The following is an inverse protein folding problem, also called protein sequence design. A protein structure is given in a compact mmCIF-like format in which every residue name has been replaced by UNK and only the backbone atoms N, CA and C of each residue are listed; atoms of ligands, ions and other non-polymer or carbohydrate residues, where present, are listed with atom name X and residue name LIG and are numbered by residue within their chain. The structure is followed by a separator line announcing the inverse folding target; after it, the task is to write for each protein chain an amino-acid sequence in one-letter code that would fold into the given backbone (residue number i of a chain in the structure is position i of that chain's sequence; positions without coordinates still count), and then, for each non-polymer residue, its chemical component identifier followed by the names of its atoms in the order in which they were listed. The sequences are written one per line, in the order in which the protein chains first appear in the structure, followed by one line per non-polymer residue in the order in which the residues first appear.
data_IF_117074181797
#
_entry.id   IF_117074181797
#
_cell.length_a   1.000
_cell.length_b   1.000
_cell.length_c   1.000
_cell.angle_alpha   90.00
_cell.angle_beta   90.00
_cell.angle_gamma   90.00
#
_symmetry.space_group_name_H-M   'P 1'
#
loop_
_entity.id
_entity.type
_entity.pdbx_description
1 polymer ?
#
# COMPACT_ATOMS: atom_id res chain seq x y z
N UNK A 1 -23.57 4.49 32.78
CA UNK A 1 -23.21 4.57 31.34
C UNK A 1 -22.98 5.53 31.34
N UNK A 2 -21.61 6.45 31.10
CA UNK A 2 -21.21 7.59 30.49
C UNK A 2 -21.97 7.92 29.25
N UNK A 3 -22.82 9.04 28.98
CA UNK A 3 -23.32 9.26 27.84
C UNK A 3 -22.16 9.81 27.14
N UNK A 4 -22.32 8.97 25.39
CA UNK A 4 -21.21 9.27 24.41
C UNK A 4 -21.47 10.60 23.75
N UNK A 5 -20.45 11.48 24.09
CA UNK A 5 -20.66 12.98 23.18
C UNK A 5 -21.09 12.60 21.53
N UNK A 6 -22.29 13.76 21.56
CA UNK A 6 -22.69 14.01 20.12
C UNK A 6 -21.13 14.08 18.89
N UNK A 7 -20.49 14.73 19.50
CA UNK A 7 -18.93 14.88 18.32
C UNK A 7 -17.97 14.85 19.49
N UNK A 8 -16.91 14.24 18.75
CA UNK A 8 -15.83 13.28 19.80
C UNK A 8 -14.37 13.93 18.52
N UNK A 9 -13.37 14.32 19.44
CA UNK A 9 -12.07 14.44 18.02
C UNK A 9 -10.84 13.74 19.32
N UNK A 10 -10.22 12.92 17.98
CA UNK A 10 -9.15 11.93 18.93
C UNK A 10 -8.08 12.47 18.00
N UNK A 11 -6.86 12.76 18.68
CA UNK A 11 -5.48 13.52 18.43
C UNK A 11 -4.75 11.72 18.51
N UNK A 12 -4.48 11.57 17.28
CA UNK A 12 -4.33 10.02 16.76
C UNK A 12 -2.60 10.09 15.99
N UNK A 13 -1.95 8.60 16.52
CA UNK A 13 -0.61 8.74 15.79
C UNK A 13 -1.02 7.32 15.17
N UNK A 14 -0.19 7.03 13.77
CA UNK A 14 -0.42 5.89 13.14
C UNK A 14 0.99 5.63 12.48
N UNK A 15 1.51 4.57 12.91
CA UNK A 15 2.49 3.88 13.02
C UNK A 15 2.60 3.03 11.95
N UNK A 16 3.51 3.04 10.92
CA UNK A 16 3.87 1.91 9.79
C UNK A 16 4.39 0.84 10.39
N UNK A 17 4.14 -0.06 10.08
CA UNK A 17 4.93 -1.74 10.38
C UNK A 17 5.20 -2.20 9.71
N UNK A 18 4.54 -1.72 8.67
CA UNK A 18 5.49 -2.49 6.99
C UNK A 18 5.55 -1.79 6.15
N UNK A 19 6.37 -2.29 5.30
CA UNK A 19 6.30 -1.23 3.95
C UNK A 19 5.09 -0.63 3.58
N UNK A 20 4.73 0.62 3.25
CA UNK A 20 3.06 0.78 2.67
C UNK A 20 3.53 1.68 1.92
N UNK A 21 2.41 1.72 0.68
CA UNK A 21 2.48 2.39 -0.36
C UNK A 21 1.16 3.18 -0.35
N UNK A 22 1.27 4.62 -0.51
CA UNK A 22 -0.15 5.50 -1.00
C UNK A 22 0.43 5.94 -2.27
N UNK A 23 -0.34 5.54 -3.46
CA UNK A 23 -0.03 6.18 -5.24
C UNK A 23 -0.30 7.51 -4.82
N UNK A 24 -0.07 8.15 -5.46
CA UNK A 24 0.52 9.38 -6.05
C UNK A 24 -0.35 9.25 -7.71
N UNK A 25 -0.60 8.32 -8.47
CA UNK A 25 -0.47 8.20 -10.06
C UNK A 25 0.56 8.78 -10.74
N UNK A 26 1.46 9.14 -10.23
CA UNK A 26 2.64 9.05 -10.89
C UNK A 26 3.51 7.95 -11.00
N UNK A 27 3.87 8.04 -12.04
CA UNK A 27 5.29 6.85 -12.44
C UNK A 27 6.40 7.23 -13.01
N UNK A 28 7.65 6.89 -12.30
CA UNK A 28 9.45 6.90 -12.76
C UNK A 28 9.32 6.23 -13.19
N UNK A 29 9.93 6.47 -14.92
CA UNK A 29 9.77 5.78 -15.81
C UNK A 29 11.56 5.88 -16.12
N UNK A 30 12.10 4.93 -17.07
CA UNK A 30 13.47 5.09 -16.71
C UNK A 30 14.82 6.22 -17.26
N UNK A 31 13.37 7.01 -18.10
CA UNK A 31 13.95 8.23 -18.51
C UNK A 31 14.22 9.48 -17.06
N UNK A 32 13.28 9.18 -16.10
CA UNK A 32 12.69 10.06 -15.19
C UNK A 32 13.66 9.92 -13.72
N UNK A 33 14.91 9.38 -14.07
CA UNK A 33 15.68 9.42 -12.94
C UNK A 33 17.31 8.56 -13.42
N UNK A 34 18.22 8.88 -12.42
CA UNK A 34 19.84 8.70 -12.31
C UNK A 34 19.81 7.68 -11.36
N UNK A 35 20.28 5.96 -11.35
CA UNK A 35 20.55 5.67 -10.22
C UNK A 35 22.36 5.56 -9.77
N UNK A 36 22.57 5.82 -8.67
CA UNK A 36 23.79 5.90 -8.18
C UNK A 36 23.80 5.77 -6.52
N UNK A 37 24.85 4.35 -6.05
CA UNK A 37 25.29 4.41 -4.90
C UNK A 37 23.86 4.01 -3.92
N UNK A 38 23.22 3.16 -4.54
CA UNK A 38 21.93 2.85 -3.82
C UNK A 38 21.08 3.63 -3.71
N UNK A 39 20.81 4.61 -4.16
CA UNK A 39 19.77 5.32 -4.59
C UNK A 39 19.29 5.64 -5.81
N UNK A 40 17.98 6.11 -6.04
CA UNK A 40 17.30 6.61 -7.17
C UNK A 40 17.36 7.98 -6.83
N UNK A 41 17.71 9.57 -8.04
CA UNK A 41 17.29 10.58 -8.02
C UNK A 41 16.38 10.72 -9.35
N UNK A 42 15.63 11.64 -8.94
CA UNK A 42 14.14 11.66 -9.83
C UNK A 42 14.81 13.11 -10.28
N UNK A 43 15.16 13.44 -11.87
CA UNK A 43 15.22 14.44 -12.99
C UNK A 43 14.20 15.07 -12.79
N UNK A 44 14.68 16.66 -12.58
CA UNK A 44 13.89 17.81 -13.11
C UNK A 44 13.98 18.15 -14.48
N UNK A 45 13.04 17.76 -15.17
CA UNK A 45 13.12 17.60 -16.71
C UNK A 45 13.50 19.49 -17.30
N UNK A 46 13.84 19.72 -16.47
CA UNK A 46 13.75 21.82 -16.87
C UNK A 46 15.34 21.58 -16.85
N UNK A 47 15.77 21.16 -15.82
CA UNK A 47 17.24 21.36 -15.16
C UNK A 47 18.12 20.40 -16.13
N UNK A 48 17.19 18.93 -16.88
CA UNK A 48 17.78 18.25 -17.59
C UNK A 48 17.83 18.66 -18.97
N UNK A 49 17.45 19.20 -19.62
CA UNK A 49 17.02 20.08 -20.72
C UNK A 49 18.29 20.80 -20.60
N UNK A 50 18.40 21.81 -19.57
CA UNK A 50 19.39 23.13 -19.76
C UNK A 50 20.58 22.09 -19.60
N UNK A 51 20.58 21.22 -19.09
CA UNK A 51 22.52 20.46 -19.18
C UNK A 51 22.71 19.77 -20.26
N UNK A 52 21.69 19.34 -20.82
CA UNK A 52 21.72 18.99 -22.09
C UNK A 52 22.06 19.70 -23.17
N UNK A 53 21.88 20.94 -23.35
CA UNK A 53 21.84 22.13 -23.99
C UNK A 53 23.23 22.43 -23.68
N UNK A 54 23.32 22.63 -22.87
CA UNK A 54 24.90 22.92 -22.30
C UNK A 54 26.24 22.88 -22.86
N UNK A 55 26.09 20.92 -22.65
CA UNK A 55 26.99 20.20 -23.20
C UNK A 55 27.08 19.55 -24.62
N UNK A 56 26.28 20.30 -25.60
CA UNK A 56 25.58 19.89 -26.82
C UNK A 56 25.38 18.50 -26.76
N UNK A 57 24.74 17.35 -26.21
CA UNK A 57 24.43 16.49 -26.34
C UNK A 57 22.84 16.62 -26.54
N UNK A 58 21.69 17.06 -26.40
CA UNK A 58 20.19 16.92 -26.45
C UNK A 58 20.15 16.33 -28.00
N UNK A 59 20.83 16.53 -28.78
CA UNK A 59 20.79 15.31 -30.07
C UNK A 59 20.99 14.00 -29.71
N UNK A 60 22.42 13.70 -29.18
CA UNK A 60 22.74 12.39 -29.05
C UNK A 60 21.80 11.34 -27.55
N UNK A 61 21.11 12.16 -26.98
CA UNK A 61 20.22 12.00 -25.84
C UNK A 61 18.75 10.90 -26.70
N UNK A 62 18.42 12.46 -27.65
CA UNK A 62 17.51 11.66 -28.33
C UNK A 62 17.59 10.80 -29.12
N UNK A 63 18.08 10.32 -29.70
CA UNK A 63 18.92 9.51 -30.43
C UNK A 63 19.14 7.82 -29.74
N UNK A 64 19.93 8.38 -28.36
CA UNK A 64 19.73 7.40 -27.52
C UNK A 64 18.29 6.69 -26.95
N UNK A 65 17.79 7.55 -26.71
CA UNK A 65 16.10 7.51 -26.18
C UNK A 65 15.36 6.88 -27.47
N UNK A 66 15.43 7.19 -28.78
CA UNK A 66 14.84 6.42 -29.79
C UNK A 66 15.36 4.65 -29.90
N UNK A 67 16.53 4.80 -29.94
CA UNK A 67 16.76 3.54 -29.82
C UNK A 67 17.04 2.76 -29.00
N UNK A 68 16.73 2.95 -27.50
CA UNK A 68 17.08 2.24 -26.24
C UNK A 68 15.62 2.15 -25.87
N UNK A 69 14.46 3.07 -26.18
CA UNK A 69 13.11 3.15 -25.39
C UNK A 69 13.34 2.72 -23.98
N UNK A 70 12.14 1.86 -23.64
CA UNK A 70 12.04 1.21 -22.52
C UNK A 70 13.47 0.38 -21.71
N UNK A 71 14.46 0.12 -22.64
CA UNK A 71 15.65 -0.10 -21.81
C UNK A 71 16.76 0.87 -21.69
N UNK A 72 16.50 2.25 -21.42
CA UNK A 72 17.14 3.25 -21.06
C UNK A 72 17.80 3.25 -20.07
N UNK A 73 19.14 3.92 -19.84
CA UNK A 73 19.60 3.90 -18.13
C UNK A 73 20.41 4.96 -18.53
N UNK A 74 20.04 6.15 -17.76
CA UNK A 74 20.47 7.22 -17.81
C UNK A 74 21.73 7.31 -17.49
N UNK A 75 22.22 6.53 -16.43
CA UNK A 75 23.40 6.79 -15.79
C UNK A 75 24.57 5.92 -16.80
N UNK A 76 23.93 4.90 -17.11
CA UNK A 76 25.31 4.22 -18.01
C UNK A 76 25.59 5.47 -19.56
N UNK A 77 24.33 6.24 -20.04
CA UNK A 77 24.72 6.54 -21.46
C UNK A 77 25.25 7.90 -20.74
N UNK A 78 25.34 8.86 -19.48
CA UNK A 78 26.08 9.54 -19.13
C UNK A 78 27.59 8.75 -19.15
N UNK A 79 27.66 7.84 -18.80
CA UNK A 79 28.93 7.37 -18.71
C UNK A 79 29.75 7.20 -20.28
N UNK A 80 29.09 6.73 -21.08
CA UNK A 80 29.15 6.16 -22.84
C UNK A 80 29.88 8.03 -23.64
N UNK A 81 29.37 9.28 -22.41
CA UNK A 81 29.35 10.35 -23.21
C UNK A 81 30.69 10.92 -22.45
N UNK A 82 31.23 10.46 -21.73
CA UNK A 82 32.52 11.20 -20.70
C UNK A 82 32.09 12.29 -19.67
N UNK A 83 30.19 12.02 -19.26
CA UNK A 83 30.28 12.67 -18.37
C UNK A 83 29.99 11.85 -16.82
N UNK A 84 30.35 13.18 -16.46
CA UNK A 84 30.33 12.95 -15.01
C UNK A 84 28.68 12.96 -14.15
N UNK A 85 28.46 11.31 -13.58
CA UNK A 85 27.31 11.23 -13.14
C UNK A 85 26.95 11.57 -11.66
N UNK A 86 27.49 11.83 -11.11
CA UNK A 86 27.32 12.38 -9.69
C UNK A 86 27.70 14.36 -10.11
N UNK A 87 28.30 14.58 -10.68
CA UNK A 87 27.51 16.30 -11.35
C UNK A 87 26.24 16.65 -11.67
N UNK A 88 25.89 15.24 -12.49
CA UNK A 88 24.74 15.41 -13.53
C UNK A 88 23.30 15.05 -12.22
N UNK A 89 23.63 14.20 -11.53
CA UNK A 89 22.81 14.26 -10.67
C UNK A 89 22.46 15.28 -9.95
N UNK A 90 23.66 15.72 -9.18
CA UNK A 90 23.83 17.31 -8.32
C UNK A 90 23.31 18.50 -9.07
N UNK A 91 23.14 18.80 -10.46
CA UNK A 91 22.44 19.80 -11.45
C UNK A 91 20.93 19.46 -11.81
N UNK A 92 20.78 18.60 -11.70
CA UNK A 92 19.66 17.78 -12.52
C UNK A 92 18.45 17.00 -12.07
N UNK A 93 18.71 16.84 -10.47
CA UNK A 93 17.86 16.34 -9.61
C UNK A 93 16.73 16.92 -8.47
N UNK A 94 15.71 16.77 -8.54
CA UNK A 94 14.93 17.34 -7.52
C UNK A 94 14.78 16.79 -6.46
N UNK A 95 14.75 15.42 -6.24
CA UNK A 95 14.39 14.40 -5.02
C UNK A 95 15.56 12.73 -5.35
N UNK A 96 15.78 12.57 -4.03
CA UNK A 96 16.51 10.84 -4.00
C UNK A 96 15.41 10.45 -2.81
N UNK A 97 15.44 9.40 -3.10
CA UNK A 97 14.92 7.88 -2.65
C UNK A 97 16.19 6.81 -2.26
N UNK A 98 16.17 5.96 -1.52
CA UNK A 98 16.44 4.76 -1.27
C UNK A 98 15.86 3.56 -2.08
N UNK A 99 16.50 2.92 -2.41
CA UNK A 99 15.87 1.30 -2.98
C UNK A 99 16.42 0.33 -2.02
N UNK A 100 15.42 -0.54 -2.03
CA UNK A 100 15.79 -2.24 -1.35
C UNK A 100 16.70 -2.89 -1.82
N UNK A 101 16.56 -3.58 -2.54
CA UNK A 101 16.95 -4.15 -3.88
C UNK A 101 17.88 -3.16 -5.19
N UNK A 102 19.07 -3.46 -5.04
CA UNK A 102 19.66 -2.79 -6.10
C UNK A 102 20.58 -3.15 -7.05
N UNK A 103 21.06 -4.44 -6.79
CA UNK A 103 21.64 -4.94 -7.59
C UNK A 103 20.51 -6.00 -9.09
N UNK A 104 19.58 -6.05 -8.35
CA UNK A 104 18.48 -6.83 -9.51
C UNK A 104 17.26 -5.47 -10.11
N UNK A 105 17.52 -4.71 -10.24
CA UNK A 105 16.72 -3.57 -10.46
C UNK A 105 16.51 -3.69 -11.95
N UNK A 106 15.44 -4.34 -12.19
CA UNK A 106 15.26 -4.43 -14.10
C UNK A 106 14.10 -3.87 -14.42
N UNK A 107 13.35 -3.26 -13.69
CA UNK A 107 11.86 -2.75 -13.80
C UNK A 107 12.16 -1.31 -14.65
N UNK A 108 11.65 -1.15 -15.37
CA UNK A 108 11.34 0.36 -16.12
C UNK A 108 10.36 1.74 -15.28
N UNK A 109 9.89 1.47 -14.18
CA UNK A 109 8.47 1.71 -13.76
C UNK A 109 8.71 1.87 -12.02
N UNK A 110 8.21 2.72 -11.83
CA UNK A 110 8.49 2.95 -10.40
C UNK A 110 7.34 4.07 -9.85
N UNK A 111 6.46 3.01 -9.38
CA UNK A 111 5.15 3.96 -8.88
C UNK A 111 6.08 5.25 -7.42
N UNK A 112 5.29 6.37 -7.54
CA UNK A 112 5.28 7.30 -6.58
C UNK A 112 4.92 7.34 -5.73
N UNK A 113 4.86 7.77 -3.99
CA UNK A 113 4.39 7.83 -3.02
C UNK A 113 3.41 8.92 -3.16
N UNK A 114 2.41 9.41 -2.68
CA UNK A 114 2.07 10.85 -2.68
C UNK A 114 2.79 11.77 -1.71
N UNK A 115 2.65 12.80 -2.21
CA UNK A 115 3.58 13.97 -1.72
C UNK A 115 2.59 15.24 -1.81
N UNK A 116 2.62 16.06 -0.81
CA UNK A 116 2.00 17.54 -0.44
C UNK A 116 2.92 18.52 -1.84
N UNK A 117 3.02 19.68 -1.76
CA UNK A 117 2.99 20.96 -2.95
C UNK A 117 4.58 21.05 -3.02
N UNK A 118 5.01 20.86 -1.26
CA UNK A 118 6.42 20.99 -1.21
C UNK A 118 6.88 19.50 -1.03
N UNK A 119 6.56 18.80 -1.69
CA UNK A 119 7.77 17.64 -1.85
C UNK A 119 7.33 16.49 -1.29
N UNK A 120 7.01 16.77 0.18
CA UNK A 120 7.07 16.34 1.22
C UNK A 120 5.98 14.79 1.19
N UNK A 121 6.09 13.69 1.90
CA UNK A 121 5.38 12.90 1.90
C UNK A 121 4.13 12.63 2.76
N UNK A 122 2.82 12.35 2.62
CA UNK A 122 2.18 12.09 3.70
C UNK A 122 1.32 10.92 3.98
N UNK A 123 0.39 10.79 4.65
CA UNK A 123 -0.65 9.92 4.50
C UNK A 123 -1.92 10.95 4.49
N UNK A 124 -2.66 10.39 3.33
CA UNK A 124 -3.97 10.93 3.40
C UNK A 124 -5.40 10.46 4.38
N UNK A 125 -5.67 11.72 4.59
CA UNK A 125 -7.03 11.14 5.81
C UNK A 125 -7.83 10.48 4.89
N UNK A 126 -8.45 10.40 3.46
CA UNK A 126 -8.72 9.68 2.69
C UNK A 126 -8.73 8.28 2.90
N UNK A 127 -7.42 8.01 2.71
CA UNK A 127 -7.20 6.30 2.60
C UNK A 127 -7.15 6.12 4.15
N UNK A 128 -7.07 6.65 5.25
CA UNK A 128 -7.29 5.91 6.34
C UNK A 128 -8.45 6.19 7.09
N UNK A 129 -9.21 6.61 6.51
CA UNK A 129 -10.62 6.65 6.26
C UNK A 129 -11.32 5.76 6.02
N UNK A 130 -10.86 5.65 4.37
CA UNK A 130 -11.81 4.48 3.46
C UNK A 130 -11.02 2.95 4.11
N UNK A 131 -9.90 2.36 4.97
CA UNK A 131 -9.66 1.45 5.90
C UNK A 131 -10.80 1.24 6.63
N UNK A 132 -11.10 2.56 8.30
CA UNK A 132 -11.51 1.84 8.92
C UNK A 132 -13.27 2.26 8.53
N UNK A 133 -13.71 2.85 7.67
CA UNK A 133 -15.12 2.59 7.12
C UNK A 133 -15.08 0.83 6.09
N UNK A 134 -14.27 0.55 5.54
CA UNK A 134 -14.73 -0.95 5.22
C UNK A 134 -14.38 -1.91 6.13
N UNK A 135 -13.42 -1.43 6.89
CA UNK A 135 -14.12 -2.71 8.84
C UNK A 135 -15.20 -2.08 9.23
N UNK A 136 -15.87 -1.15 9.30
CA UNK A 136 -17.14 -0.88 9.43
C UNK A 136 -18.66 -1.37 8.97
N UNK A 137 -18.25 -1.69 7.33
CA UNK A 137 -19.47 -2.08 6.68
C UNK A 137 -19.29 -3.53 6.75
N UNK A 138 -17.72 -4.24 6.92
CA UNK A 138 -17.65 -5.96 6.90
C UNK A 138 -18.09 -6.19 8.17
N UNK A 139 -18.02 -5.38 9.64
CA UNK A 139 -18.31 -5.72 10.62
C UNK A 139 -20.23 -5.78 10.88
N UNK A 140 -20.76 -4.43 10.84
CA UNK A 140 -22.17 -4.75 11.02
C UNK A 140 -22.63 -5.04 9.91
N UNK A 141 -22.05 -5.06 8.78
CA UNK A 141 -23.10 -5.77 7.56
C UNK A 141 -22.99 -6.99 7.89
N UNK A 142 -22.33 -7.94 8.44
CA UNK A 142 -22.49 -9.78 8.87
C UNK A 142 -23.25 -9.64 10.25
N UNK A 143 -22.83 -8.40 11.01
CA UNK A 143 -23.54 -8.74 12.18
C UNK A 143 -25.56 -8.28 11.59
N UNK A 144 -26.08 -7.43 10.41
CA UNK A 144 -26.94 -7.70 10.53
C UNK A 144 -27.80 -8.54 8.99
N UNK A 145 -26.83 -9.24 8.74
CA UNK A 145 -26.61 -10.48 7.79
C UNK A 145 -27.08 -9.99 6.60
N UNK A 146 -26.39 -8.47 6.25
CA UNK A 146 -26.48 -7.85 5.02
C UNK A 146 -25.68 -8.28 3.67
N UNK A 147 -26.26 -8.98 2.83
CA UNK A 147 -25.56 -8.99 1.19
C UNK A 147 -25.05 -8.00 0.61
N UNK A 148 -23.78 -8.42 -0.02
CA UNK A 148 -23.16 -7.70 -0.53
C UNK A 148 -23.79 -6.26 -1.41
N UNK A 149 -24.41 -7.33 -2.37
CA UNK A 149 -25.33 -6.54 -3.47
C UNK A 149 -26.59 -5.37 -2.85
N UNK A 150 -26.63 -5.54 -1.68
CA UNK A 150 -27.61 -4.48 -0.86
C UNK A 150 -27.16 -3.65 -0.18
N UNK A 151 -25.51 -3.52 0.00
CA UNK A 151 -24.77 -3.03 0.77
C UNK A 151 -24.76 -1.44 -0.14
N UNK A 152 -25.39 -0.76 0.16
CA UNK A 152 -25.27 0.77 -0.46
C UNK A 152 -24.09 1.30 0.54
N UNK A 153 -23.32 1.09 -0.40
CA UNK A 153 -21.93 2.30 -0.35
C UNK A 153 -22.20 3.50 0.40
N UNK A 154 -23.33 3.70 1.15
CA UNK A 154 -23.29 5.46 1.11
C UNK A 154 -22.20 5.82 2.60
N UNK A 155 -21.23 6.97 1.89
CA UNK A 155 -20.45 7.43 2.90
C UNK A 155 -21.14 7.65 4.45
N UNK A 156 -20.24 6.86 5.64
CA UNK A 156 -20.68 7.20 6.33
C UNK A 156 -20.38 8.71 6.94
N UNK A 157 -21.29 9.23 7.23
CA UNK A 157 -21.31 11.07 7.03
C UNK A 157 -20.51 11.53 8.26
N UNK A 158 -20.45 10.76 9.67
CA UNK A 158 -20.20 10.95 11.09
C UNK A 158 -18.60 10.60 10.95
N UNK A 159 -18.13 10.01 10.34
CA UNK A 159 -16.31 9.86 10.19
C UNK A 159 -15.89 11.03 9.44
N UNK A 160 -14.25 11.17 9.86
CA UNK A 160 -13.95 12.56 8.99
C UNK A 160 -12.20 12.14 9.94
N UNK A 161 -11.47 12.23 8.83
CA UNK A 161 -10.29 12.17 9.07
C UNK A 161 -9.05 13.16 8.33
N UNK A 162 -8.20 13.69 9.26
CA UNK A 162 -7.27 14.73 8.02
C UNK A 162 -6.25 13.71 7.99
N UNK A 163 -5.91 14.77 6.63
CA UNK A 163 -4.46 14.24 6.26
C UNK A 163 -3.39 14.97 7.91
N UNK A 164 -2.13 13.29 7.56
CA UNK A 164 -1.52 13.45 8.63
C UNK A 164 -0.35 14.46 7.87
N UNK A 165 0.42 14.40 9.92
CA UNK A 165 1.56 15.42 9.24
C UNK A 165 2.60 14.93 8.16
N UNK A 166 3.20 15.64 7.47
CA UNK A 166 4.39 15.41 7.00
C UNK A 166 5.68 14.43 7.29
N UNK A 167 6.03 13.25 6.54
CA UNK A 167 7.35 13.36 7.13
C UNK A 167 8.17 13.08 5.89
N UNK A 168 9.52 12.80 6.92
CA UNK A 168 10.57 13.22 5.94
C UNK A 168 10.78 12.06 4.53
N UNK A 169 11.24 12.41 3.40
CA UNK A 169 11.62 12.02 2.24
C UNK A 169 12.56 10.34 2.55
N UNK A 170 13.96 11.02 3.56
CA UNK A 170 14.70 9.90 4.18
C UNK A 170 13.45 8.83 4.44
N UNK A 171 12.10 8.48 4.92
CA UNK A 171 11.52 7.49 5.28
C UNK A 171 10.41 6.59 4.08
N UNK A 172 11.16 7.32 2.71
CA UNK A 172 10.63 6.56 1.69
C UNK A 172 11.74 5.85 1.10
N UNK A 173 11.42 4.56 0.47
CA UNK A 173 12.34 3.70 0.45
C UNK A 173 11.78 2.78 -1.37
N UNK A 174 12.53 2.84 -2.25
CA UNK A 174 11.68 1.82 -3.24
C UNK A 174 11.91 0.38 -3.09
N UNK A 175 10.87 -0.30 -2.57
CA UNK A 175 10.48 -1.29 -2.64
C UNK A 175 10.54 -2.55 -3.91
N UNK A 176 10.58 -3.76 -4.11
CA UNK A 176 10.59 -4.62 -5.11
C UNK A 176 8.96 -5.14 -4.64
N UNK A 177 8.09 -5.31 -5.82
CA UNK A 177 6.78 -6.60 -5.42
C UNK A 177 6.83 -7.45 -5.66
N UNK A 178 7.17 -8.55 -4.51
CA UNK A 178 6.80 -9.85 -4.67
C UNK A 178 5.37 -10.57 -4.91
N UNK A 179 5.47 -11.28 -5.64
CA UNK A 179 4.15 -12.41 -5.43
C UNK A 179 4.41 -13.51 -4.95
N UNK A 180 3.36 -14.11 -4.50
CA UNK A 180 3.39 -15.76 -3.96
C UNK A 180 2.26 -16.35 -4.45
N UNK A 181 1.86 -17.24 -5.37
CA UNK A 181 0.77 -18.19 -6.16
C UNK A 181 0.66 -19.00 -5.29
N UNK A 182 -1.02 -19.20 -4.57
CA UNK A 182 -1.12 -20.58 -4.20
C UNK A 182 -2.17 -21.45 -4.93
N UNK A 183 -1.45 -22.34 -5.31
CA UNK A 183 -2.13 -23.55 -6.38
C UNK A 183 -2.00 -24.93 -5.84
N UNK A 184 -2.78 -25.74 -5.82
CA UNK A 184 -3.16 -27.02 -5.19
C UNK A 184 -2.41 -27.64 -4.11
N UNK A 185 -1.88 -26.86 -3.21
CA UNK A 185 -0.75 -27.77 -1.99
C UNK A 185 0.58 -26.78 -2.60
N UNK A 186 1.06 -26.55 -3.68
CA UNK A 186 2.17 -26.11 -3.94
C UNK A 186 2.00 -24.24 -3.69
N UNK A 187 2.99 -23.44 -3.14
CA UNK A 187 3.33 -22.05 -3.17
C UNK A 187 4.73 -21.78 -4.12
N UNK A 188 4.27 -21.11 -5.29
CA UNK A 188 5.04 -20.22 -6.36
C UNK A 188 5.95 -19.02 -6.17
N UNK A 189 6.55 -18.55 -5.70
CA UNK A 189 7.07 -17.03 -6.56
C UNK A 189 6.59 -16.73 -7.78
N UNK A 190 6.10 -15.52 -7.60
CA UNK A 190 6.07 -14.54 -8.80
C UNK A 190 7.01 -13.54 -8.56
N UNK A 191 7.60 -13.26 -9.67
CA UNK A 191 8.75 -12.26 -9.96
C UNK A 191 7.45 -11.26 -10.62
N UNK A 192 7.32 -10.02 -9.83
CA UNK A 192 6.42 -8.90 -10.66
C UNK A 192 7.71 -8.11 -10.99
N UNK A 193 7.83 -7.22 -11.99
CA UNK A 193 9.02 -6.17 -11.76
C UNK A 193 8.39 -5.06 -12.18
N UNK A 194 7.52 -4.98 -10.42
CA UNK A 194 6.69 -3.76 -9.91
C UNK A 194 7.33 -3.05 -8.56
N UNK A 195 7.97 -1.86 -8.95
CA UNK A 195 8.42 -1.14 -7.78
C UNK A 195 8.13 -0.30 -7.34
N UNK A 196 7.76 -0.06 -6.06
CA UNK A 196 6.66 1.26 -5.16
C UNK A 196 7.61 1.91 -4.34
N UNK A 197 7.42 2.97 -4.40
CA UNK A 197 7.93 3.74 -3.29
C UNK A 197 7.19 3.77 -2.21
N UNK A 198 7.73 3.48 -0.94
CA UNK A 198 6.83 3.21 0.05
C UNK A 198 7.21 3.83 1.76
N UNK A 199 6.20 4.24 2.60
CA UNK A 199 6.90 4.56 3.62
C UNK A 199 7.33 3.56 4.46
N UNK A 200 8.43 3.82 4.66
CA UNK A 200 9.40 2.32 5.83
C UNK A 200 8.62 2.18 6.98
N UNK A 201 8.62 0.95 7.36
CA UNK A 201 8.54 0.50 8.61
C UNK A 201 8.90 1.61 9.79
N UNK A 202 8.47 1.90 11.00
CA UNK A 202 8.86 2.69 11.97
C UNK A 202 8.80 4.06 11.86
N UNK A 203 8.05 4.80 10.09
CA UNK A 203 7.51 6.13 10.21
C UNK A 203 6.33 6.08 11.13
N UNK A 204 6.32 6.99 11.99
CA UNK A 204 5.50 7.54 12.55
C UNK A 204 4.77 9.21 12.02
N UNK A 205 3.23 9.26 12.27
CA UNK A 205 2.60 10.83 12.03
C UNK A 205 1.28 10.86 12.35
N UNK A 206 1.13 11.71 12.71
CA UNK A 206 -0.09 12.46 13.42
C UNK A 206 -0.94 13.12 12.80
N UNK A 207 -2.57 12.45 13.19
CA UNK A 207 -3.63 13.33 12.48
C UNK A 207 -5.12 13.52 13.35
N UNK A 208 -6.10 13.93 12.79
CA UNK A 208 -7.07 13.88 13.63
C UNK A 208 -7.97 12.73 12.95
N UNK A 209 -9.04 12.48 14.25
CA UNK A 209 -10.14 11.51 13.81
C UNK A 209 -11.19 12.11 14.40
N UNK A 210 -12.22 12.42 13.38
CA UNK A 210 -13.49 13.41 14.24
C UNK A 210 -14.74 12.10 14.05
N UNK A 211 -15.35 11.56 15.15
CA UNK A 211 -16.79 11.27 15.58
C UNK A 211 -17.52 11.73 15.73
N UNK A 212 -19.17 12.21 14.84
CA UNK A 212 -20.09 12.92 14.64
C UNK A 212 -21.03 11.59 14.99
N UNK A 213 -22.16 11.73 16.03
CA UNK A 213 -22.83 10.62 16.46
C UNK A 213 -23.93 11.15 15.93
N UNK A 214 -24.61 12.05 15.73
CA UNK A 214 -25.87 12.92 15.30
C UNK A 214 -26.73 11.96 14.37
N UNK A 215 -26.45 11.55 13.55
CA UNK A 215 -26.97 10.88 12.14
C UNK A 215 -26.30 9.26 12.47
N UNK A 216 -25.31 8.73 13.12
CA UNK A 216 -24.60 7.81 12.72
C UNK A 216 -25.65 6.20 12.82
N UNK A 217 -27.01 6.66 14.07
CA UNK A 217 -28.56 5.81 14.07
C UNK A 217 -28.94 5.45 12.71
N UNK A 218 -28.88 6.62 11.67
CA UNK A 218 -29.09 6.33 10.05
C UNK A 218 -28.52 5.83 9.09
N UNK A 219 -27.36 5.29 10.04
CA UNK A 219 -26.53 4.52 8.84
C UNK A 219 -26.34 3.31 9.17
N UNK A 220 -25.08 2.60 8.08
CA UNK A 220 -25.27 1.37 8.52
C UNK A 220 -24.35 0.84 10.26
N UNK A 221 -24.28 1.43 11.21
CA UNK A 221 -24.12 1.44 12.78
C UNK A 221 -25.42 1.14 13.02
N UNK A 222 -26.20 2.22 13.26
CA UNK A 222 -26.92 2.16 13.94
C UNK A 222 -26.99 2.78 15.35
N UNK A 223 -26.02 2.51 16.19
CA UNK A 223 -26.16 3.17 17.02
C UNK A 223 -24.75 4.09 17.60
N UNK A 224 -24.26 4.79 18.74
CA UNK A 224 -23.34 5.83 18.80
C UNK A 224 -21.89 4.97 18.46
N UNK A 225 -21.21 5.63 18.01
CA UNK A 225 -19.66 4.71 17.51
C UNK A 225 -18.52 5.73 18.34
N UNK A 226 -17.80 4.84 19.14
CA UNK A 226 -16.82 5.79 19.66
C UNK A 226 -15.01 4.84 19.23
N UNK A 227 -14.24 5.36 19.68
CA UNK A 227 -12.90 4.73 19.74
C UNK A 227 -12.65 3.67 20.09
N UNK A 228 -13.01 3.20 20.95
CA UNK A 228 -12.94 1.45 21.06
C UNK A 228 -13.73 0.81 20.18
N UNK A 229 -14.68 1.30 19.44
CA UNK A 229 -15.35 0.58 18.41
C UNK A 229 -15.04 0.77 17.26
N UNK A 230 -14.02 1.79 17.24
CA UNK A 230 -13.46 1.87 16.11
C UNK A 230 -12.29 0.64 16.04
N UNK A 231 -11.45 0.39 17.04
CA UNK A 231 -10.50 -0.46 17.27
C UNK A 231 -11.00 -1.84 17.40
N UNK A 232 -11.70 -2.08 17.59
CA UNK A 232 -12.76 -3.18 17.23
C UNK A 232 -13.29 -3.92 15.94
N UNK A 233 -13.71 -2.88 14.97
CA UNK A 233 -13.83 -3.44 13.29
C UNK A 233 -12.45 -3.55 13.15
N UNK A 234 -11.55 -2.81 13.66
CA UNK A 234 -9.99 -3.14 12.36
C UNK A 234 -9.79 -4.34 13.13
N UNK A 235 -9.76 -4.50 14.44
CA UNK A 235 -9.38 -6.16 14.75
C UNK A 235 -10.31 -7.10 14.18
N UNK A 236 -11.36 -7.03 13.78
CA UNK A 236 -12.49 -7.87 13.28
C UNK A 236 -11.79 -8.49 11.83
N UNK A 237 -11.81 -7.21 11.08
CA UNK A 237 -11.17 -6.87 10.00
C UNK A 237 -9.39 -7.83 9.69
N UNK A 238 -8.80 -7.58 10.75
CA UNK A 238 -7.71 -7.93 10.18
C UNK A 238 -7.45 -9.56 10.85
N UNK A 239 -8.01 -9.86 11.98
CA UNK A 239 -8.05 -11.46 12.05
C UNK A 239 -8.95 -11.71 11.09
N UNK A 240 -10.12 -11.21 10.78
CA UNK A 240 -10.98 -11.97 8.98
C UNK A 240 -9.60 -12.55 8.24
N UNK A 241 -8.83 -11.41 7.83
CA UNK A 241 -7.92 -11.39 6.67
C UNK A 241 -6.88 -12.22 7.29
N UNK A 242 -6.38 -12.31 8.31
CA UNK A 242 -5.16 -13.44 9.04
C UNK A 242 -5.90 -14.76 8.92
N UNK A 243 -7.62 -15.17 9.34
CA UNK A 243 -7.47 -16.17 9.20
C UNK A 243 -7.63 -17.24 7.85
N UNK A 244 -8.33 -16.39 6.72
CA UNK A 244 -8.56 -16.91 5.50
C UNK A 244 -7.33 -16.74 4.07
N UNK A 245 -6.42 -16.04 4.94
CA UNK A 245 -5.16 -15.42 3.47
C UNK A 245 -4.00 -15.72 4.17
N UNK A 246 -3.64 -15.03 5.61
CA UNK A 246 -2.09 -14.91 6.25
C UNK A 246 -2.01 -16.55 6.59
N UNK A 247 -3.25 -16.98 7.44
CA UNK A 247 -2.85 -17.86 8.08
C UNK A 247 -2.68 -19.28 7.14
N UNK A 248 -3.65 -19.16 5.87
CA UNK A 248 -3.31 -20.46 4.85
C UNK A 248 -2.09 -20.17 4.19
N UNK A 249 -1.17 -19.71 4.30
CA UNK A 249 -0.30 -19.20 3.73
C UNK A 249 1.73 -19.68 4.76
N UNK A 250 0.77 -19.32 6.06
CA UNK A 250 2.13 -19.40 6.63
C UNK A 250 2.14 -21.36 6.93
N UNK A 251 0.74 -22.31 6.68
CA UNK A 251 0.67 -23.59 6.69
C UNK A 251 1.73 -23.99 5.64
N UNK A 252 1.76 -23.36 4.55
CA UNK A 252 2.64 -23.90 3.36
C UNK A 252 4.24 -23.63 3.64
N UNK A 253 4.30 -22.33 4.04
CA UNK A 253 5.56 -21.97 4.08
C UNK A 253 5.80 -21.12 5.30
N UNK A 254 6.15 -21.95 6.26
CA UNK A 254 6.59 -21.73 8.00
C UNK A 254 7.66 -21.08 7.78
N UNK A 255 8.57 -21.09 7.23
CA UNK A 255 9.56 -19.94 6.63
C UNK A 255 9.68 -18.49 6.58
N UNK A 256 8.09 -18.10 6.48
CA UNK A 256 7.69 -16.20 6.08
C UNK A 256 7.70 -16.18 7.28
N UNK A 257 8.13 -14.81 7.68
CA UNK A 257 7.55 -13.94 8.68
C UNK A 257 7.22 -13.12 8.13
N UNK A 258 5.54 -12.90 7.34
CA UNK A 258 5.15 -12.11 6.71
C UNK A 258 4.28 -11.40 7.46
N UNK A 259 4.41 -11.29 8.48
CA UNK A 259 3.40 -10.18 9.63
C UNK A 259 4.93 -9.84 10.57
N UNK A 260 4.52 -8.33 10.61
CA UNK A 260 5.57 -7.56 11.93
C UNK A 260 5.26 -8.15 13.16
N UNK A 261 6.16 -8.16 13.65
CA UNK A 261 6.17 -8.68 15.23
C UNK A 261 5.51 -7.56 16.18
N UNK A 262 5.55 -6.54 15.91
CA UNK A 262 5.01 -5.34 16.32
C UNK A 262 3.66 -5.39 15.75
N UNK A 263 2.53 -5.66 15.35
CA UNK A 263 1.47 -5.72 14.57
C UNK A 263 0.66 -7.29 15.32
N UNK A 264 1.26 -8.68 15.71
CA UNK A 264 1.10 -9.80 16.27
C UNK A 264 1.64 -9.86 17.45
N UNK A 265 1.19 -10.71 18.11
CA UNK A 265 1.68 -11.39 19.36
C UNK A 265 1.73 -13.00 19.24
N UNK A 266 2.52 -13.67 19.13
CA UNK A 266 2.66 -14.84 18.84
C UNK A 266 2.32 -15.67 20.22
N UNK A 267 3.06 -15.18 20.98
CA UNK A 267 2.70 -16.09 22.39
C UNK A 267 0.71 -16.34 22.55
N UNK A 268 -0.04 -15.01 22.42
CA UNK A 268 -1.58 -15.26 22.38
C UNK A 268 -2.33 -15.33 21.62
N UNK A 269 -1.71 -15.41 19.89
CA UNK A 269 -2.17 -15.66 18.59
C UNK A 269 -2.82 -14.34 18.38
N UNK A 270 -3.18 -13.13 19.06
CA UNK A 270 -3.51 -11.96 18.87
C UNK A 270 -3.32 -10.92 18.15
N UNK A 271 -3.39 -9.83 17.21
CA UNK A 271 -3.26 -8.40 16.78
C UNK A 271 -3.48 -7.68 17.89
N UNK A 272 -2.49 -6.51 18.17
CA UNK A 272 -2.86 -5.81 18.91
C UNK A 272 -4.16 -4.76 18.34
N UNK A 273 -4.34 -4.01 19.61
CA UNK A 273 -5.56 -2.83 19.39
C UNK A 273 -5.36 -1.54 18.28
N UNK A 274 -5.94 -1.42 17.22
CA UNK A 274 -5.96 -0.41 16.53
C UNK A 274 -4.57 -0.92 15.10
N UNK A 275 -4.53 -2.04 15.08
CA UNK A 275 -3.35 -2.62 13.70
C UNK A 275 -4.62 -2.75 12.75
N UNK A 276 -4.29 -2.75 11.41
CA UNK A 276 -4.98 -2.88 10.08
C UNK A 276 -4.15 -2.38 8.86
N UNK A 277 -4.66 -2.82 7.51
CA UNK A 277 -3.94 -2.99 6.14
C UNK A 277 -4.55 -1.38 5.52
N UNK A 278 -3.22 -0.54 5.16
CA UNK A 278 -3.54 0.54 4.64
C UNK A 278 -2.82 0.33 3.19
N UNK A 279 -3.27 1.28 2.22
CA UNK A 279 -3.03 1.82 1.47
C UNK A 279 -2.57 0.45 -0.32
N UNK A 280 -2.06 0.54 -0.96
CA UNK A 280 -1.67 -0.06 -2.25
C UNK A 280 -0.91 -1.06 -1.90
N UNK A 281 -1.35 -2.54 -3.18
CA UNK A 281 0.17 -3.25 -2.97
C UNK A 281 -0.19 -4.53 -2.37
N UNK A 282 -0.90 -4.18 -1.04
CA UNK A 282 -1.29 -5.07 -0.38
C UNK A 282 -2.28 -6.22 -0.74
N UNK A 283 -2.98 -6.28 -1.73
CA UNK A 283 -3.83 -7.32 -2.22
C UNK A 283 -5.29 -6.71 -2.35
N UNK A 284 -5.84 -8.09 -3.04
CA UNK A 284 -7.35 -7.66 -3.19
C UNK A 284 -7.93 -7.91 -1.45
N UNK A 285 -7.42 -8.92 -0.18
CA UNK A 285 -8.28 -9.47 0.51
C UNK A 285 -8.77 -8.32 1.77
N UNK A 286 -7.40 -8.02 1.64
CA UNK A 286 -6.69 -6.27 2.47
C UNK A 286 -7.92 -4.93 2.49
N UNK A 287 -8.28 -4.76 0.80
CA UNK A 287 -9.38 -3.70 0.35
C UNK A 287 -11.16 -4.34 0.79
N UNK A 288 -10.86 -5.60 0.54
CA UNK A 288 -12.34 -5.97 0.20
C UNK A 288 -13.19 -6.15 1.67
N UNK A 289 -14.32 -6.21 1.63
CA UNK A 289 -15.20 -6.43 2.89
C UNK A 289 -15.68 -7.90 2.45
N UNK A 290 -15.49 -8.61 1.55
CA UNK A 290 -15.72 -9.91 1.67
C UNK A 290 -15.39 -10.72 2.71
N UNK A 291 -14.22 -10.67 2.94
CA UNK A 291 -13.49 -11.42 3.94
C UNK A 291 -14.32 -11.14 5.59
N UNK A 292 -14.70 -10.13 5.82
CA UNK A 292 -15.55 -9.85 7.21
C UNK A 292 -16.63 -9.94 7.01
N UNK A 293 -17.30 -9.93 5.60
CA UNK A 293 -18.91 -9.55 6.00
C UNK A 293 -19.37 -11.29 5.65
N UNK A 294 -18.85 -12.14 5.17
CA UNK A 294 -18.65 -13.44 4.43
C UNK A 294 -17.98 -14.62 5.52
N UNK A 295 -18.66 -15.52 5.65
CA UNK A 295 -18.31 -17.06 5.98
C UNK A 295 -16.81 -17.39 4.74
N UNK A 296 -15.82 -18.56 5.15
CA UNK A 296 -15.14 -18.45 4.17
C UNK A 296 -15.58 -19.22 2.61
N UNK A 297 -16.74 -19.78 2.71
CA UNK A 297 -17.04 -20.40 1.49
C UNK A 297 -17.88 -19.35 0.33
N UNK A 298 -18.49 -18.59 1.16
CA UNK A 298 -19.48 -17.77 0.56
C UNK A 298 -18.30 -16.24 0.28
N UNK A 299 -17.39 -15.82 1.11
CA UNK A 299 -16.54 -15.24 0.51
C UNK A 299 -15.44 -15.56 -0.77
N UNK A 300 -15.21 -16.41 -1.23
CA UNK A 300 -14.64 -17.36 -1.93
C UNK A 300 -15.51 -17.17 -2.95
N UNK A 301 -16.60 -18.02 -3.16
CA UNK A 301 -18.22 -17.62 -4.20
C UNK A 301 -17.91 -16.05 -4.73
N UNK A 302 -17.69 -15.52 -4.02
CA UNK A 302 -18.32 -14.15 -4.24
C UNK A 302 -16.66 -13.42 -4.97
N UNK A 303 -15.74 -13.55 -4.43
CA UNK A 303 -14.73 -13.17 -5.11
C UNK A 303 -14.47 -14.09 -6.36
N UNK A 304 -14.48 -15.07 -6.46
CA UNK A 304 -14.63 -16.08 -7.89
C UNK A 304 -15.09 -15.18 -8.98
N UNK A 305 -16.62 -14.61 -8.47
CA UNK A 305 -17.73 -13.85 -9.06
C UNK A 305 -17.13 -12.99 -9.60
N UNK A 306 -16.19 -11.96 -8.32
CA UNK A 306 -15.63 -10.95 -9.08
C UNK A 306 -14.98 -10.94 -10.18
N UNK A 307 -13.91 -11.70 -9.70
CA UNK A 307 -13.16 -12.02 -10.93
C UNK A 307 -13.14 -12.70 -12.33
N UNK A 308 -14.19 -13.39 -12.36
CA UNK A 308 -14.82 -13.95 -13.10
C UNK A 308 -15.21 -12.67 -14.18
N UNK A 309 -15.47 -11.81 -14.21
CA UNK A 309 -15.89 -9.73 -15.25
C UNK A 309 -14.20 -9.62 -15.70
N UNK A 310 -14.59 -9.26 -16.80
CA UNK A 310 -13.60 -7.77 -17.36
C UNK A 310 -12.23 -8.96 -17.60
N UNK A 311 -11.16 -8.03 -17.50
CA UNK A 311 -9.82 -8.11 -17.71
C UNK A 311 -9.07 -9.34 -16.94
N UNK A 312 -9.96 -9.45 -15.47
CA UNK A 312 -9.32 -10.84 -14.41
C UNK A 312 -9.50 -12.23 -14.92
N UNK A 313 -10.99 -12.11 -15.97
CA UNK A 313 -11.19 -13.57 -16.77
C UNK A 313 -10.24 -14.05 -17.05
N UNK A 314 -9.29 -13.45 -17.43
CA UNK A 314 -7.96 -13.61 -17.87
C UNK A 314 -6.93 -14.77 -17.33
N UNK A 315 -7.05 -14.56 -16.04
CA UNK A 315 -6.67 -15.34 -15.07
C UNK A 315 -7.09 -16.23 -14.73
N UNK A 316 -8.21 -16.39 -14.70
CA UNK A 316 -8.43 -18.37 -14.56
C UNK A 316 -8.83 -18.56 -13.14
N UNK A 317 -9.51 -17.50 -12.66
CA UNK A 317 -9.54 -17.81 -10.78
C UNK A 317 -11.13 -18.86 -10.23
N UNK A 318 -11.16 -19.00 -11.46
CA UNK A 318 -12.14 -20.10 -11.18
C UNK A 318 -11.94 -20.91 -10.80
N UNK A 319 -10.49 -21.43 -11.55
CA UNK A 319 -9.82 -22.91 -10.86
C UNK A 319 -9.19 -22.37 -9.43
N UNK A 320 -9.31 -21.26 -8.79
CA UNK A 320 -9.00 -21.06 -7.41
C UNK A 320 -9.47 -21.88 -6.15
N UNK A 321 -8.38 -22.73 -5.81
CA UNK A 321 -9.02 -23.69 -4.43
C UNK A 321 -9.30 -23.21 -3.01
N UNK A 322 -7.94 -22.69 -2.58
CA UNK A 322 -7.47 -21.98 -1.28
C UNK A 322 -7.67 -20.70 -0.84
N UNK A 323 -7.19 -19.56 -2.03
CA UNK A 323 -8.09 -18.34 -2.16
C UNK A 323 -8.21 -17.57 -3.10
N UNK A 324 -9.27 -16.90 -3.43
CA UNK A 324 -9.77 -16.57 -4.66
C UNK A 324 -9.58 -14.75 -3.94
N UNK A 325 -8.41 -13.76 -4.95
CA UNK A 325 -7.38 -13.97 -5.91
C UNK A 325 -6.12 -15.06 -5.21
N UNK A 326 -5.57 -15.86 -6.24
CA UNK A 326 -4.68 -17.16 -5.50
C UNK A 326 -3.31 -16.36 -5.18
N UNK A 327 -3.12 -15.05 -5.24
CA UNK A 327 -1.74 -14.39 -5.67
C UNK A 327 -1.80 -13.42 -4.05
N UNK A 328 -0.93 -13.67 -3.35
CA UNK A 328 -0.21 -12.85 -2.49
C UNK A 328 0.52 -12.03 -2.81
N UNK A 329 0.74 -10.23 -2.24
CA UNK A 329 1.05 -9.25 -2.54
C UNK A 329 2.20 -9.13 -1.25
N UNK A 330 3.12 -9.38 -1.92
CA UNK A 330 4.53 -9.19 -0.24
C UNK A 330 5.86 -7.84 -1.33
N UNK A 331 6.34 -7.08 -0.16
CA UNK A 331 7.51 -6.30 -0.09
C UNK A 331 8.40 -7.29 0.15
N UNK A 332 10.06 -7.00 -0.84
CA UNK A 332 10.79 -7.93 -0.43
C UNK A 332 12.21 -7.16 0.73
N UNK A 333 12.28 -6.92 1.49
CA UNK A 333 12.83 -6.39 2.59
C UNK A 333 14.06 -6.99 3.06
N UNK A 334 14.76 -8.02 2.07
CA UNK A 334 15.43 -8.88 2.36
C UNK A 334 15.10 -10.43 2.87
N UNK A 335 13.70 -10.19 3.37
CA UNK A 335 12.73 -10.99 4.06
C UNK A 335 11.37 -10.41 3.07
N UNK A 336 10.56 -11.41 2.80
CA UNK A 336 9.10 -11.01 2.12
C UNK A 336 8.07 -10.54 3.57
N UNK A 337 7.37 -9.65 3.20
CA UNK A 337 6.67 -9.11 4.48
C UNK A 337 4.93 -8.83 3.96
N UNK A 338 4.01 -8.79 4.48
CA UNK A 338 2.85 -8.23 4.12
C UNK A 338 2.70 -6.41 3.78
N UNK A 339 2.50 -6.32 2.86
CA UNK A 339 2.79 -4.65 2.75
C UNK A 339 1.52 -4.12 3.55
N UNK A 340 1.39 -3.05 4.01
CA UNK A 340 0.85 -2.30 4.22
C UNK A 340 0.21 -2.36 5.85
N UNK A 341 0.76 -3.19 6.50
CA UNK A 341 0.39 -3.08 8.52
C UNK A 341 0.62 -1.45 8.77
N UNK A 342 -0.33 -1.54 9.66
CA UNK A 342 -0.12 0.07 10.27
C UNK A 342 -1.10 -0.36 11.69
N UNK A 343 -0.91 0.80 13.03
CA UNK A 343 -1.16 0.93 13.80
C UNK A 343 -1.40 2.27 14.39
N UNK A 344 -3.17 2.29 15.11
CA UNK A 344 -3.57 3.58 14.78
C UNK A 344 -3.66 3.32 16.43
N UNK A 345 -3.08 4.68 17.52
CA UNK A 345 -3.54 5.12 18.84
C UNK A 345 -3.61 6.26 19.48
N UNK A 346 -4.56 6.20 20.31
CA UNK A 346 -4.75 7.79 20.63
C UNK A 346 -3.78 8.31 21.19
N UNK A 347 -3.38 9.81 21.35
CA UNK A 347 -1.99 10.42 21.70
C UNK A 347 -2.25 11.69 22.72
#
# INVERSE_FOLDING_TARGET
MKQIPDVQFYKMKLKILSPTFIGSGETYNRCDYIKDEGKIYIINQEKWIEYLLEKNLLEKFTKYLEKMGKKTVIETWLKSENQNVKQAIKRCTSTSFRASVLDNFKSNEIHGFVKNIEGQPYIPGSSIKGAIVSAIYGYYGREKNIKIKDLSYEKIPGISVSDSTPFSTDNLLVYKKKGKIVLHYDMKDEELPLYRECAMPGTEVEFTLRIDNRNMHKTIVGENLSLNRIYDVLYDKIQSLYNREIGILTEYDKTLDFIPSQAYNEKTGDFDDGVFILGGGAGFHSKSILSSLYGYDDAMKESKFVFSKGIARKHHHEKDDNTCPRALKLADVGKKVYMGFCKIEEI
#
